data_IF_413041507989
#
_entry.id   IF_413041507989
#
_cell.length_a   1.000
_cell.length_b   1.000
_cell.length_c   1.000
_cell.angle_alpha   90.00
_cell.angle_beta   90.00
_cell.angle_gamma   90.00
#
_symmetry.space_group_name_H-M   'P 1'
#
loop_
_entity.id
_entity.type
_entity.pdbx_description
1 polymer ?
#
# COMPACT_ATOMS: atom_id res chain seq x y z
N UNK A 1 10.92 -12.36 -13.43
CA UNK A 1 11.32 -11.94 -13.05
C UNK A 1 11.66 -11.08 -13.03
N UNK A 2 11.94 -11.01 -13.16
CA UNK A 2 12.39 -10.28 -12.74
C UNK A 2 13.00 -9.36 -13.54
N UNK A 3 13.19 -9.82 -13.97
CA UNK A 3 13.81 -8.79 -14.58
C UNK A 3 13.99 -7.98 -15.22
N UNK A 4 13.32 -8.18 -14.99
CA UNK A 4 13.46 -7.33 -15.54
C UNK A 4 14.06 -6.40 -15.36
N UNK A 5 14.31 -6.07 -14.13
CA UNK A 5 15.12 -5.42 -12.97
C UNK A 5 16.54 -5.04 -13.83
N UNK A 6 16.57 -5.69 -14.67
CA UNK A 6 18.16 -5.79 -14.93
C UNK A 6 17.92 -4.15 -15.72
N UNK A 7 16.77 -3.55 -16.30
CA UNK A 7 17.26 -2.55 -16.73
C UNK A 7 16.91 -1.48 -15.80
N UNK A 8 16.49 -1.81 -14.33
CA UNK A 8 17.25 -0.87 -13.85
C UNK A 8 18.16 -0.43 -13.73
N UNK A 9 19.07 -1.77 -13.33
CA UNK A 9 20.89 -1.35 -13.65
C UNK A 9 21.22 -0.82 -14.11
N UNK A 10 21.17 -0.98 -15.94
CA UNK A 10 21.18 0.13 -16.68
C UNK A 10 21.30 1.47 -15.92
N UNK A 11 20.71 2.05 -15.33
CA UNK A 11 20.79 2.92 -14.81
C UNK A 11 21.50 3.47 -13.52
N UNK A 12 22.33 2.57 -13.44
CA UNK A 12 23.33 2.75 -12.63
C UNK A 12 24.55 3.37 -12.98
N UNK A 13 24.65 3.94 -14.19
CA UNK A 13 25.73 4.53 -15.09
C UNK A 13 25.17 6.24 -15.35
N UNK A 14 23.80 6.14 -14.16
CA UNK A 14 23.67 7.91 -14.10
C UNK A 14 23.97 8.16 -12.14
N UNK A 15 24.69 7.18 -11.74
CA UNK A 15 24.87 7.60 -10.59
C UNK A 15 23.91 8.00 -9.60
N UNK A 16 23.56 9.26 -9.36
CA UNK A 16 23.11 9.64 -8.14
C UNK A 16 21.74 9.27 -8.28
N UNK A 17 21.31 9.77 -9.50
CA UNK A 17 19.64 8.96 -10.03
C UNK A 17 19.45 7.78 -10.01
N UNK A 18 20.49 6.55 -10.13
CA UNK A 18 20.48 5.02 -10.06
C UNK A 18 20.23 4.89 -8.83
N UNK A 19 21.28 5.16 -7.61
CA UNK A 19 21.16 5.05 -6.50
C UNK A 19 19.88 5.70 -6.16
N UNK A 20 18.74 6.36 -6.75
CA UNK A 20 17.80 6.40 -5.80
C UNK A 20 16.84 5.80 -6.06
N UNK A 21 16.52 5.50 -7.43
CA UNK A 21 15.83 4.68 -8.20
C UNK A 21 15.92 3.39 -7.67
N UNK A 22 17.11 2.95 -7.42
CA UNK A 22 17.25 1.33 -6.82
C UNK A 22 16.43 1.11 -5.45
N UNK A 23 17.14 2.29 -4.61
CA UNK A 23 16.59 2.63 -2.75
C UNK A 23 15.51 2.59 -3.27
N UNK A 24 14.76 3.89 -4.28
CA UNK A 24 13.13 3.70 -4.16
C UNK A 24 12.24 2.51 -4.40
N UNK A 25 13.05 1.49 -5.20
CA UNK A 25 12.37 0.18 -5.58
C UNK A 25 12.46 -0.79 -4.18
N UNK A 26 13.43 -0.95 -3.65
CA UNK A 26 13.92 -1.30 -2.18
C UNK A 26 12.45 -1.15 -1.70
N UNK A 27 12.14 0.04 -1.66
CA UNK A 27 10.79 0.65 -0.65
C UNK A 27 10.00 0.64 -1.30
N UNK A 28 9.50 0.66 -2.45
CA UNK A 28 8.14 -0.15 -3.22
C UNK A 28 7.75 -1.81 -2.45
N UNK A 29 9.03 -2.19 -2.49
CA UNK A 29 8.58 -3.69 -1.89
C UNK A 29 8.20 -3.96 -0.50
N UNK A 30 9.32 -3.33 0.12
CA UNK A 30 8.76 -3.24 1.70
C UNK A 30 7.60 -2.75 1.62
N UNK A 31 7.08 -1.70 1.13
CA UNK A 31 5.34 -0.99 1.24
C UNK A 31 4.71 -2.26 0.83
N UNK A 32 4.82 -3.16 -0.13
CA UNK A 32 4.26 -4.03 -0.60
C UNK A 32 4.16 -5.20 0.27
N UNK A 33 5.30 -5.87 0.81
CA UNK A 33 5.04 -7.05 1.38
C UNK A 33 4.54 -6.42 2.82
N UNK A 34 4.16 -5.23 3.24
CA UNK A 34 3.74 -5.09 4.21
C UNK A 34 2.43 -4.96 4.29
N UNK A 35 1.73 -4.30 3.05
CA UNK A 35 0.35 -4.45 2.76
C UNK A 35 -0.09 -6.25 2.72
N UNK A 36 0.70 -7.08 2.02
CA UNK A 36 0.46 -8.41 1.88
C UNK A 36 0.30 -9.05 3.02
N UNK A 37 0.61 -8.44 3.96
CA UNK A 37 0.46 -9.49 5.63
C UNK A 37 -0.85 -8.86 5.91
N UNK A 38 -1.85 -7.55 5.46
CA UNK A 38 -2.71 -7.59 6.28
C UNK A 38 -3.85 -9.01 6.06
N UNK A 39 -4.25 -8.95 6.54
CA UNK A 39 -5.21 -10.23 6.67
C UNK A 39 -6.57 -10.16 6.31
N UNK A 40 -6.95 -11.05 5.54
CA UNK A 40 -8.69 -10.91 5.15
C UNK A 40 -9.48 -10.43 6.21
N UNK A 41 -10.60 -9.20 5.77
CA UNK A 41 -11.32 -8.95 6.76
C UNK A 41 -11.07 -7.76 7.61
N UNK A 42 -9.84 -7.50 7.26
CA UNK A 42 -9.06 -6.33 8.18
C UNK A 42 -8.86 -5.42 7.43
N UNK A 43 -8.91 -4.38 7.76
CA UNK A 43 -7.55 -3.11 6.65
C UNK A 43 -6.52 -1.95 8.05
N UNK A 44 -5.82 -1.83 6.68
CA UNK A 44 -4.61 -0.75 8.05
C UNK A 44 -4.83 0.83 6.88
N UNK A 45 -4.27 1.35 7.71
CA UNK A 45 -4.42 3.08 7.22
C UNK A 45 -2.69 3.13 6.69
N UNK A 46 -2.87 4.12 6.07
CA UNK A 46 -1.29 4.34 5.27
C UNK A 46 -0.78 4.72 6.36
N UNK A 47 -0.80 5.34 7.30
CA UNK A 47 0.02 5.66 8.03
C UNK A 47 0.42 4.71 8.61
N UNK A 48 0.15 3.61 8.80
CA UNK A 48 0.04 2.12 9.62
C UNK A 48 1.27 1.17 9.20
N UNK A 49 0.62 1.37 7.78
CA UNK A 49 1.92 1.05 6.75
C UNK A 49 2.84 1.33 6.84
N UNK A 50 3.17 2.81 7.09
CA UNK A 50 4.44 3.53 6.88
C UNK A 50 5.13 3.48 8.01
N UNK A 51 4.34 3.20 9.40
CA UNK A 51 4.92 2.74 10.53
C UNK A 51 5.83 1.50 10.21
N UNK A 52 5.51 0.30 10.06
CA UNK A 52 5.18 -0.52 10.12
C UNK A 52 6.89 -1.26 9.11
N UNK A 53 6.98 0.07 8.15
CA UNK A 53 8.97 -0.20 7.70
C UNK A 53 9.30 1.17 8.12
N UNK A 54 9.29 1.48 9.52
CA UNK A 54 10.22 2.21 9.94
C UNK A 54 9.95 3.69 9.62
N UNK A 55 8.60 4.05 8.71
CA UNK A 55 8.87 5.50 7.86
C UNK A 55 7.88 5.73 8.20
N UNK A 56 7.42 6.36 9.71
CA UNK A 56 6.74 6.84 10.46
C UNK A 56 5.50 7.86 9.33
N UNK A 57 6.66 9.06 9.04
CA UNK A 57 6.19 10.01 8.46
C UNK A 57 5.56 10.15 6.90
N UNK A 58 5.89 8.68 6.07
CA UNK A 58 5.83 8.84 4.90
C UNK A 58 4.33 7.89 4.09
N UNK A 59 3.27 8.19 4.63
CA UNK A 59 2.01 8.19 5.12
C UNK A 59 2.12 8.08 3.25
N UNK A 60 2.27 9.68 2.65
CA UNK A 60 1.71 9.95 1.47
C UNK A 60 2.85 8.85 0.33
N UNK A 61 3.82 8.28 0.71
CA UNK A 61 4.91 7.77 -0.12
C UNK A 61 4.01 5.90 -0.34
N UNK A 62 3.50 6.00 0.74
CA UNK A 62 2.68 4.36 0.91
C UNK A 62 1.32 4.61 -0.18
N UNK A 63 0.59 6.34 -0.16
CA UNK A 63 -0.45 5.63 -1.15
C UNK A 63 0.20 6.14 -2.35
N UNK A 64 1.07 6.51 -2.46
CA UNK A 64 1.52 6.82 -4.07
C UNK A 64 2.06 5.63 -4.67
N UNK A 65 2.71 4.71 -3.84
CA UNK A 65 3.07 3.47 -4.29
C UNK A 65 2.01 2.44 -4.47
N UNK A 66 1.27 2.51 -4.03
CA UNK A 66 -0.47 1.56 -4.16
C UNK A 66 -0.89 2.04 -5.33
N UNK A 67 -1.05 3.52 -5.31
CA UNK A 67 -1.69 3.77 -6.53
C UNK A 67 -0.98 3.56 -8.16
N UNK A 68 -0.21 2.49 -8.14
CA UNK A 68 1.07 1.74 -9.28
C UNK A 68 1.19 0.53 -8.59
N UNK A 69 0.94 -0.21 -7.88
CA UNK A 69 0.97 -1.80 -7.50
C UNK A 69 0.93 -2.35 -8.46
N UNK A 70 0.03 -1.97 -9.16
CA UNK A 70 0.06 -3.25 -10.17
C UNK A 70 1.11 -3.75 -11.41
N UNK A 71 1.95 -2.33 -11.28
CA UNK A 71 3.05 -3.05 -11.79
C UNK A 71 3.82 -3.70 -11.43
N UNK A 72 4.07 -4.31 -10.27
CA UNK A 72 4.60 -4.96 -9.19
C UNK A 72 4.12 -6.38 -8.96
N UNK A 73 3.03 -6.55 -9.30
CA UNK A 73 2.54 -7.55 -9.23
C UNK A 73 0.93 -7.45 -8.21
N UNK A 74 0.50 -8.77 -7.42
CA UNK A 74 -1.01 -8.57 -7.28
C UNK A 74 -0.53 -8.30 -5.91
N UNK A 75 -1.04 -7.49 -4.87
CA UNK A 75 -1.46 -7.04 -3.59
C UNK A 75 -2.64 -6.48 -3.34
N UNK A 76 -2.95 -6.69 -1.95
CA UNK A 76 -4.45 -6.65 -1.10
C UNK A 76 -4.29 -5.28 -1.15
N UNK A 77 -3.90 -4.57 -2.08
CA UNK A 77 -4.15 -3.08 -1.61
C UNK A 77 -5.77 -2.24 -1.53
N UNK A 78 -6.69 -3.10 -1.89
CA UNK A 78 -8.30 -2.59 -1.43
C UNK A 78 -7.99 -2.74 0.44
N UNK A 79 -7.10 -3.35 1.18
CA UNK A 79 -7.28 -3.20 2.45
C UNK A 79 -6.57 -2.15 3.21
N UNK A 80 -5.90 -1.28 2.33
CA UNK A 80 -5.28 0.00 2.59
C UNK A 80 -6.30 0.91 2.36
N UNK A 81 -6.77 2.03 3.63
CA UNK A 81 -7.67 3.19 3.56
C UNK A 81 -6.98 4.29 4.69
N UNK A 82 -7.40 5.64 4.64
CA UNK A 82 -6.84 6.68 5.16
C UNK A 82 -6.85 6.58 6.88
N UNK A 83 -6.60 7.26 7.80
CA UNK A 83 -6.60 6.73 9.05
C UNK A 83 -7.83 7.04 10.02
N UNK A 84 -8.92 7.79 8.63
CA UNK A 84 -10.12 7.81 9.29
C UNK A 84 -11.48 6.57 8.60
N UNK A 85 -10.28 6.08 8.29
CA UNK A 85 -11.04 4.64 7.37
C UNK A 85 -11.74 4.98 5.63
N UNK A 86 -11.51 5.90 5.50
CA UNK A 86 -12.19 6.31 3.93
C UNK A 86 -11.49 5.56 2.79
N UNK A 87 -12.15 4.85 2.22
CA UNK A 87 -11.46 4.68 0.76
C UNK A 87 -10.80 5.20 -0.17
N UNK A 88 -10.13 5.18 -1.15
CA UNK A 88 -9.19 6.13 -1.99
C UNK A 88 -10.22 6.56 -2.89
N UNK A 89 -10.12 8.00 -3.08
CA UNK A 89 -10.82 8.59 -3.91
C UNK A 89 -10.85 7.69 -5.39
N UNK A 90 -12.07 7.99 -6.05
CA UNK A 90 -11.77 7.03 -7.52
C UNK A 90 -11.75 5.83 -7.56
N UNK A 91 -11.75 5.12 -6.46
CA UNK A 91 -11.54 3.66 -6.35
C UNK A 91 -13.15 3.29 -6.12
N UNK A 92 -13.95 3.07 -6.68
CA UNK A 92 -15.19 2.56 -6.00
C UNK A 92 -15.51 1.31 -5.68
N UNK A 93 -14.68 0.54 -6.34
CA UNK A 93 -14.70 -1.10 -6.74
C UNK A 93 -13.93 -1.62 -4.94
N UNK A 94 -13.10 -0.49 -4.28
CA UNK A 94 -12.65 -1.04 -3.07
C UNK A 94 -13.53 -1.05 -1.97
N UNK A 95 -14.31 -0.79 -2.14
CA UNK A 95 -15.47 -0.71 -0.52
C UNK A 95 -16.37 -2.02 -0.93
N UNK A 96 -16.58 -2.01 -2.36
CA UNK A 96 -16.99 -3.95 -2.70
C UNK A 96 -16.33 -5.06 -2.47
N UNK A 97 -15.02 -4.33 -2.38
CA UNK A 97 -13.90 -5.47 -2.07
C UNK A 97 -13.65 -5.99 -0.51
N UNK A 98 -13.51 -4.84 0.13
CA UNK A 98 -14.23 -5.02 1.05
C UNK A 98 -15.00 -5.56 2.05
N UNK A 99 -16.45 -5.06 1.60
CA UNK A 99 -17.38 -5.76 1.83
C UNK A 99 -17.88 -7.46 1.76
N UNK A 100 -16.94 -7.91 0.77
CA UNK A 100 -16.86 -8.94 0.15
C UNK A 100 -16.07 -10.03 1.13
N UNK A 101 -14.79 -9.07 1.56
CA UNK A 101 -14.33 -9.81 3.03
C UNK A 101 -15.07 -9.68 4.47
N UNK A 102 -16.09 -9.23 4.35
CA UNK A 102 -16.84 -8.79 5.57
C UNK A 102 -16.75 -7.57 6.29
N UNK A 103 -16.20 -6.75 5.69
CA UNK A 103 -15.90 -5.68 6.29
C UNK A 103 -16.90 -4.08 6.45
N UNK A 104 -17.22 -3.72 7.82
CA UNK A 104 -18.08 -3.43 7.51
C UNK A 104 -18.08 -1.68 7.33
N UNK A 105 -18.95 -1.27 6.59
CA UNK A 105 -18.79 0.57 6.73
C UNK A 105 -19.88 1.44 7.87
N UNK A 106 -19.16 2.36 8.30
CA UNK A 106 -19.66 3.27 8.91
C UNK A 106 -21.12 3.69 8.05
N UNK A 107 -22.11 4.74 7.98
CA UNK A 107 -23.11 5.70 7.63
C UNK A 107 -22.09 6.44 7.00
N UNK A 108 -20.97 7.19 7.39
CA UNK A 108 -20.11 8.06 6.55
C UNK A 108 -19.60 7.67 5.77
N UNK A 109 -19.59 6.43 5.16
CA UNK A 109 -18.88 5.87 4.19
C UNK A 109 -17.42 5.41 4.04
N UNK A 110 -16.70 5.62 5.97
CA UNK A 110 -15.71 5.26 6.09
C UNK A 110 -15.81 3.65 6.98
N UNK A 111 -14.71 3.05 7.17
CA UNK A 111 -14.42 1.43 7.53
C UNK A 111 -14.92 1.79 8.90
N UNK A 112 -15.68 0.66 9.67
CA UNK A 112 -15.70 0.92 11.38
C UNK A 112 -14.11 0.60 11.56
N UNK A 113 -13.06 1.50 11.64
CA UNK A 113 -11.47 1.58 11.87
C UNK A 113 -11.48 0.73 13.51
N UNK A 114 -12.52 1.16 14.44
CA UNK A 114 -12.62 0.26 15.75
C UNK A 114 -12.87 -0.87 15.72
N UNK A 115 -13.55 -1.97 14.73
CA UNK A 115 -13.30 -3.17 14.71
C UNK A 115 -12.83 -3.66 13.78
N UNK A 116 -12.55 -2.96 12.55
CA UNK A 116 -11.79 -3.72 11.11
C UNK A 116 -10.41 -3.29 11.24
N UNK A 117 -9.57 -2.69 12.07
CA UNK A 117 -8.29 -2.14 11.81
C UNK A 117 -7.16 -3.07 12.19
N UNK A 118 -6.24 -3.76 11.34
CA UNK A 118 -5.33 -4.62 12.06
C UNK A 118 -4.62 -4.30 12.84
N UNK A 119 -4.40 -4.72 13.99
CA UNK A 119 -4.17 -4.99 14.82
C UNK A 119 -2.45 -5.53 14.60
N UNK A 120 -1.28 -4.69 14.51
CA UNK A 120 0.07 -5.27 14.39
C UNK A 120 1.50 -4.54 15.25
#
# INVERSE_FOLDING_TARGET
MTPPPAEGILLIEKGDATMRKVLHEDLIYEILAAVGEIPRGKVASYGQIARLIGRDNNARLVGSVLSHAELYGSYPCHRVVNHAGRPAPGWPEQRHLLEQEGVQFKANGCVDMKHFQWEC
#
